data_IF_689576487094
#
_entry.id   IF_689576487094
#
_cell.length_a   1.000
_cell.length_b   1.000
_cell.length_c   1.000
_cell.angle_alpha   90.00
_cell.angle_beta   90.00
_cell.angle_gamma   90.00
#
_symmetry.space_group_name_H-M   'P 1'
#
loop_
_entity.id
_entity.type
_entity.pdbx_description
1 polymer ?
#
# COMPACT_ATOMS: atom_id res chain seq x y z
N UNK A 1 -12.24 -11.62 -1.05
CA UNK A 1 -11.58 -10.36 -1.40
C UNK A 1 -10.58 -9.95 -0.90
N UNK A 2 -9.60 -9.81 -1.25
CA UNK A 2 -8.17 -8.67 -0.58
C UNK A 2 -7.90 -7.20 -1.25
N UNK A 3 -7.69 -6.80 -0.30
CA UNK A 3 -7.14 -5.23 -0.59
C UNK A 3 -5.74 -4.70 0.01
N UNK A 4 -5.54 -3.90 -1.01
CA UNK A 4 -3.44 -3.41 -0.71
C UNK A 4 -3.93 -2.38 -0.38
N UNK A 5 -3.17 -2.00 0.84
CA UNK A 5 -3.44 -0.34 1.14
C UNK A 5 -2.09 -0.03 1.29
N UNK A 6 -1.75 1.53 1.20
CA UNK A 6 -0.42 1.82 1.47
C UNK A 6 -0.44 2.70 2.82
N UNK A 7 0.78 1.96 3.41
CA UNK A 7 1.48 1.93 4.93
C UNK A 7 1.76 3.69 4.92
N UNK A 8 1.76 4.36 3.83
CA UNK A 8 2.34 6.23 4.30
C UNK A 8 0.81 7.00 3.88
N UNK A 9 -0.02 6.42 2.89
CA UNK A 9 -1.01 7.37 2.92
C UNK A 9 -2.24 6.80 2.81
N UNK A 10 -2.41 5.48 3.32
CA UNK A 10 -3.37 4.90 3.64
C UNK A 10 -4.39 4.77 2.31
N UNK A 11 -3.65 4.86 1.35
CA UNK A 11 -4.26 4.83 -0.45
C UNK A 11 -4.66 3.57 -0.62
N UNK A 12 -5.71 3.46 -1.08
CA UNK A 12 -5.68 1.85 -1.81
C UNK A 12 -4.56 1.51 -3.01
N UNK A 13 -3.86 0.83 -2.89
CA UNK A 13 -2.76 0.45 -4.04
C UNK A 13 -3.62 -0.45 -5.40
N UNK A 14 -4.10 -1.45 -4.66
CA UNK A 14 -5.47 -2.11 -5.64
C UNK A 14 -6.21 -3.58 -4.84
N UNK A 15 -6.95 -4.07 -5.44
CA UNK A 15 -7.65 -5.39 -4.75
C UNK A 15 -7.22 -6.65 -5.22
N UNK A 16 -7.42 -7.61 -5.18
CA UNK A 16 -6.95 -9.18 -5.67
C UNK A 16 -8.28 -9.93 -5.41
N UNK A 17 -8.49 -11.24 -5.85
CA UNK A 17 -9.30 -12.06 -5.31
C UNK A 17 -8.70 -13.10 -4.49
N UNK A 18 -9.92 -13.20 -3.19
CA UNK A 18 -9.33 -13.96 -2.00
C UNK A 18 -10.35 -14.35 -1.82
N UNK A 19 -10.73 -15.73 -1.23
CA UNK A 19 -11.22 -16.56 -0.40
C UNK A 19 -11.32 -16.15 0.74
N UNK A 20 -10.66 -15.69 1.30
CA UNK A 20 -11.05 -14.93 2.84
C UNK A 20 -10.70 -13.15 2.09
N UNK A 21 -11.50 -12.42 3.25
CA UNK A 21 -10.96 -11.11 3.37
C UNK A 21 -9.83 -10.34 3.85
N UNK A 22 -8.53 -10.22 3.38
CA UNK A 22 -7.26 -9.93 3.75
C UNK A 22 -7.34 -8.75 3.07
N UNK A 23 -6.42 -7.76 4.34
CA UNK A 23 -5.72 -6.67 4.03
C UNK A 23 -4.48 -6.49 3.97
N UNK A 24 -3.66 -6.41 3.23
CA UNK A 24 -2.39 -6.18 2.92
C UNK A 24 -1.98 -5.24 3.00
N UNK A 25 -0.77 -4.71 3.86
CA UNK A 25 0.16 -3.56 3.72
C UNK A 25 0.99 -3.23 2.93
N UNK A 26 1.70 -2.17 1.60
CA UNK A 26 2.43 -1.99 0.68
C UNK A 26 2.72 -0.80 0.94
N UNK A 27 3.78 -0.21 0.20
CA UNK A 27 4.07 0.82 -0.37
C UNK A 27 3.81 1.50 -1.62
N UNK A 28 3.41 2.29 -2.08
CA UNK A 28 3.59 3.19 -3.10
C UNK A 28 4.76 3.49 -3.55
N UNK A 29 4.66 2.55 -5.41
CA UNK A 29 5.66 3.12 -6.08
C UNK A 29 6.48 4.86 -6.15
N UNK A 30 7.49 4.65 -6.82
CA UNK A 30 8.06 6.42 -7.49
C UNK A 30 6.94 7.08 -7.97
N UNK A 31 6.13 6.54 -8.34
CA UNK A 31 5.08 7.39 -8.51
C UNK A 31 3.57 8.16 -7.52
N UNK A 32 3.99 8.15 -6.39
CA UNK A 32 2.99 8.90 -5.34
C UNK A 32 4.20 9.19 -4.49
N UNK A 33 3.49 10.45 -4.27
CA UNK A 33 3.80 11.35 -3.15
C UNK A 33 4.43 10.99 -2.04
N UNK A 34 3.91 9.70 -1.51
CA UNK A 34 4.52 8.93 -0.06
C UNK A 34 5.83 8.33 -0.54
N UNK A 35 6.14 7.75 -1.86
CA UNK A 35 7.15 7.27 -1.59
C UNK A 35 8.64 7.84 -1.44
N UNK A 36 8.49 9.33 -1.24
CA UNK A 36 9.32 9.90 -0.84
C UNK A 36 9.56 10.21 0.95
N UNK A 37 8.78 9.66 1.88
CA UNK A 37 8.50 9.95 3.07
C UNK A 37 9.71 8.63 3.95
N UNK A 38 9.85 7.74 3.37
CA UNK A 38 9.61 6.11 3.40
C UNK A 38 11.34 6.40 3.42
N UNK A 39 12.25 6.63 2.50
CA UNK A 39 14.05 6.71 2.36
C UNK A 39 14.38 7.55 3.70
N UNK A 40 13.67 8.41 4.76
CA UNK A 40 14.53 8.97 5.58
C UNK A 40 14.05 7.85 7.06
N UNK A 41 14.81 7.06 6.64
CA UNK A 41 14.49 6.25 8.19
C UNK A 41 16.38 5.59 8.39
N UNK A 42 16.95 6.60 8.54
CA UNK A 42 18.75 6.46 9.19
C UNK A 42 18.56 4.81 9.29
#
# INVERSE_FOLDING_TARGET
MGTIVCQVCEGTIGHFEDEKTTVLYGKCGTNCDCARKDNAKA
#
